data_IF_804226665978
#
_entry.id   IF_804226665978
#
_cell.length_a   1.000
_cell.length_b   1.000
_cell.length_c   1.000
_cell.angle_alpha   90.00
_cell.angle_beta   90.00
_cell.angle_gamma   90.00
#
_symmetry.space_group_name_H-M   'P 1'
#
loop_
_entity.id
_entity.type
_entity.pdbx_description
1 polymer ?
#
# COMPACT_ATOMS: atom_id res chain seq x y z
N UNK A 1 24.44 9.38 9.51
CA UNK A 1 23.86 9.33 10.80
C UNK A 1 22.31 8.67 11.03
N UNK A 2 22.17 7.81 11.48
CA UNK A 2 20.55 6.52 11.87
C UNK A 2 19.40 7.85 11.88
N UNK A 3 18.66 7.89 11.10
CA UNK A 3 17.48 8.93 11.07
C UNK A 3 16.39 8.54 12.36
N UNK A 4 16.70 9.29 13.32
CA UNK A 4 15.58 9.07 14.23
C UNK A 4 14.11 8.70 14.24
N UNK A 5 13.63 7.45 14.71
CA UNK A 5 12.21 6.93 14.98
C UNK A 5 11.64 7.31 15.83
N UNK A 6 10.23 7.57 15.91
CA UNK A 6 9.31 7.57 17.40
C UNK A 6 8.79 6.01 17.67
N UNK A 7 9.30 5.19 17.01
CA UNK A 7 8.98 3.79 17.22
C UNK A 7 9.90 3.30 18.51
N UNK A 8 9.27 2.57 19.56
CA UNK A 8 10.18 1.64 19.88
C UNK A 8 11.52 1.00 19.93
N UNK A 9 12.33 0.65 20.52
CA UNK A 9 13.61 0.05 20.03
C UNK A 9 13.41 -1.46 19.79
N UNK A 10 12.33 -2.28 19.96
CA UNK A 10 11.76 -3.54 19.21
C UNK A 10 11.63 -3.13 17.76
N UNK A 11 10.88 -2.42 17.23
CA UNK A 11 11.08 -2.12 15.70
C UNK A 11 12.25 -1.26 15.26
N UNK A 12 12.85 -1.73 13.37
CA UNK A 12 13.79 -1.42 13.21
C UNK A 12 12.95 -1.27 11.38
N UNK A 13 13.27 0.12 10.78
CA UNK A 13 12.71 -0.05 9.99
C UNK A 13 14.08 0.10 8.81
N UNK A 14 13.80 -1.07 7.78
CA UNK A 14 15.10 -1.53 6.76
C UNK A 14 14.34 -1.22 5.34
N UNK A 15 14.94 -0.91 4.27
CA UNK A 15 14.90 -0.84 2.87
C UNK A 15 14.41 -2.42 2.67
N UNK A 16 13.19 -2.97 2.21
CA UNK A 16 12.98 -4.13 1.52
C UNK A 16 14.07 -4.64 0.21
N UNK A 17 13.98 -5.70 0.22
CA UNK A 17 14.88 -6.59 -0.87
C UNK A 17 14.25 -7.71 -1.39
N UNK A 18 14.84 -7.77 -2.38
CA UNK A 18 13.89 -8.98 -3.15
C UNK A 18 13.41 -9.92 -2.85
N UNK A 19 14.20 -10.56 -1.48
CA UNK A 19 13.70 -11.83 -0.43
C UNK A 19 12.50 -11.90 -0.16
N UNK A 20 11.95 -10.23 0.46
CA UNK A 20 10.76 -9.84 1.28
C UNK A 20 9.02 -9.29 0.19
N UNK A 21 9.77 -10.21 -0.94
CA UNK A 21 8.58 -9.89 -1.88
C UNK A 21 7.30 -10.82 -1.57
N UNK A 22 7.54 -12.17 -1.04
CA UNK A 22 6.58 -12.81 -0.52
C UNK A 22 5.51 -12.37 0.56
N UNK A 23 6.47 -11.85 1.38
CA UNK A 23 6.22 -11.21 2.66
C UNK A 23 5.37 -10.05 2.87
N UNK A 24 5.88 -9.13 1.50
CA UNK A 24 4.96 -7.85 1.78
C UNK A 24 3.59 -8.40 1.42
N UNK A 25 3.71 -9.17 -0.08
CA UNK A 25 2.67 -9.32 -0.71
C UNK A 25 1.30 -9.79 -0.23
N UNK A 26 1.44 -11.00 1.03
CA UNK A 26 0.80 -11.51 1.91
C UNK A 26 0.40 -10.22 2.95
N UNK A 27 1.18 -9.36 3.44
CA UNK A 27 0.95 -8.14 4.37
C UNK A 27 -0.11 -7.29 3.83
N UNK A 28 0.21 -7.09 2.50
CA UNK A 28 -0.53 -6.04 1.35
C UNK A 28 -2.08 -6.70 1.02
N UNK A 29 -2.04 -7.94 0.85
CA UNK A 29 -3.20 -8.86 0.14
C UNK A 29 -4.34 -9.27 1.26
N UNK A 30 -3.72 -9.28 2.75
CA UNK A 30 -4.69 -10.02 4.05
C UNK A 30 -4.87 -8.46 4.56
N UNK A 31 -4.30 -7.61 3.95
CA UNK A 31 -4.83 -6.20 4.53
C UNK A 31 -6.37 -5.58 3.82
N UNK A 32 -5.65 -5.43 2.59
CA UNK A 32 -7.16 -5.22 1.56
C UNK A 32 -8.16 -6.04 1.89
N UNK A 33 -8.05 -7.45 2.00
CA UNK A 33 -8.96 -8.38 1.66
C UNK A 33 -9.96 -8.70 3.19
N UNK A 34 -8.95 -8.57 3.84
CA UNK A 34 -9.92 -8.58 5.28
C UNK A 34 -10.11 -7.34 6.05
N UNK A 35 -9.42 -6.47 6.08
CA UNK A 35 -9.10 -5.23 7.23
C UNK A 35 -9.81 -3.69 6.32
N UNK A 36 -9.69 -3.70 4.96
CA UNK A 36 -9.65 -2.09 4.41
C UNK A 36 -11.31 -2.16 4.42
N UNK A 37 -11.70 -1.25 5.00
CA UNK A 37 -13.61 -0.76 4.98
C UNK A 37 -13.76 -0.93 3.54
N UNK A 38 -13.01 -0.03 2.45
CA UNK A 38 -13.35 -0.36 1.20
C UNK A 38 -13.23 -1.42 0.41
N UNK A 39 -12.47 -2.27 0.25
CA UNK A 39 -12.54 -3.54 -0.80
C UNK A 39 -13.32 -3.92 -0.14
N UNK A 40 -13.08 -4.87 1.54
CA UNK A 40 -14.22 -5.45 2.37
C UNK A 40 -15.64 -5.54 1.69
N UNK A 41 -15.99 -4.11 1.78
CA UNK A 41 -17.36 -3.99 1.56
C UNK A 41 -17.43 -3.93 0.17
N UNK A 42 -16.64 -4.13 -0.81
CA UNK A 42 -16.96 -3.64 -2.24
C UNK A 42 -17.01 -5.09 -2.82
N UNK A 43 -16.52 -6.51 -1.95
CA UNK A 43 -16.35 -7.53 -2.61
C UNK A 43 -15.87 -8.66 -1.20
N UNK A 44 -17.59 -8.55 -0.15
CA UNK A 44 -17.87 -9.38 0.91
C UNK A 44 -17.43 -11.03 0.81
N UNK A 45 -17.90 -11.26 -0.12
CA UNK A 45 -17.55 -13.02 -0.96
C UNK A 45 -16.59 -13.52 -1.58
N UNK A 46 -15.95 -14.63 -0.96
CA UNK A 46 -14.84 -15.39 -1.19
C UNK A 46 -13.68 -14.39 -1.28
N UNK A 47 -13.72 -14.00 0.01
CA UNK A 47 -12.50 -13.13 0.41
C UNK A 47 -10.98 -14.31 0.25
N UNK A 48 -10.78 -15.49 0.90
CA UNK A 48 -9.85 -15.90 1.01
C UNK A 48 -9.39 -16.65 -0.55
N UNK A 49 -10.53 -17.11 -1.28
CA UNK A 49 -9.94 -17.15 -3.20
C UNK A 49 -9.26 -16.40 -3.26
N UNK A 50 -10.07 -14.82 -3.14
CA UNK A 50 -9.49 -13.76 -3.88
C UNK A 50 -8.46 -13.16 -3.29
N UNK A 51 -8.16 -13.58 -2.24
CA UNK A 51 -7.11 -13.63 -1.16
C UNK A 51 -5.64 -14.70 -1.70
N UNK A 52 -6.16 -15.14 -2.42
CA UNK A 52 -4.93 -16.36 -3.00
C UNK A 52 -4.73 -15.60 -4.13
N UNK A 53 -5.35 -15.25 -4.90
CA UNK A 53 -5.84 -14.73 -6.76
C UNK A 53 -4.73 -13.51 -6.31
N UNK A 54 -5.08 -13.03 -4.82
CA UNK A 54 -4.50 -11.85 -5.31
C UNK A 54 -2.85 -11.36 -4.60
N UNK A 55 -2.74 -12.81 -3.92
CA UNK A 55 -1.15 -12.78 -3.58
C UNK A 55 -0.26 -13.39 -4.82
N UNK A 56 -0.88 -13.78 -5.57
CA UNK A 56 0.02 -14.70 -6.82
C UNK A 56 0.09 -13.29 -8.27
N UNK A 57 -1.05 -12.56 -8.07
CA UNK A 57 -1.22 -11.59 -9.33
C UNK A 57 -0.04 -10.13 -8.79
N UNK A 58 -0.02 -10.10 -7.24
CA UNK A 58 0.41 -8.94 -6.76
C UNK A 58 1.93 -8.90 -6.82
N UNK A 59 2.42 -10.56 -7.30
CA UNK A 59 3.76 -10.06 -6.96
C UNK A 59 4.96 -9.00 -8.13
N UNK A 60 4.03 -9.16 -9.28
CA UNK A 60 4.62 -8.21 -9.88
C UNK A 60 4.89 -6.58 -9.32
N UNK A 61 3.96 -6.06 -8.99
CA UNK A 61 3.43 -5.15 -8.24
C UNK A 61 4.61 -4.55 -7.21
N UNK A 62 4.44 -5.91 -6.29
CA UNK A 62 5.30 -5.54 -5.08
C UNK A 62 6.40 -5.34 -5.60
N UNK A 63 6.88 -6.73 -6.60
CA UNK A 63 8.48 -6.48 -7.00
C UNK A 63 8.70 -5.01 -7.39
N UNK A 64 8.45 -4.69 -8.39
CA UNK A 64 8.84 -3.71 -8.86
C UNK A 64 8.96 -2.38 -7.61
N UNK A 65 8.13 -2.42 -7.46
CA UNK A 65 8.42 -1.69 -6.16
C UNK A 65 9.63 -1.85 -5.01
N UNK A 66 10.03 -2.78 -4.57
CA UNK A 66 10.64 -3.44 -4.10
C UNK A 66 12.08 -3.16 -4.85
N UNK A 67 12.09 -3.77 -6.26
CA UNK A 67 13.51 -3.65 -6.59
C UNK A 67 13.81 -2.02 -7.26
N UNK A 68 12.88 -1.11 -7.27
CA UNK A 68 13.12 0.30 -6.93
C UNK A 68 14.24 0.97 -5.90
N UNK A 69 14.76 0.44 -4.59
CA UNK A 69 15.14 0.43 -3.76
C UNK A 69 14.49 1.65 -2.75
N UNK A 70 13.11 1.94 -2.99
CA UNK A 70 12.53 2.88 -1.98
C UNK A 70 11.69 2.29 -1.11
N UNK A 71 10.76 0.95 -1.16
CA UNK A 71 10.18 0.48 -0.32
C UNK A 71 10.92 -0.05 1.16
N UNK A 72 9.83 0.41 1.87
CA UNK A 72 10.42 0.45 3.16
C UNK A 72 9.81 -0.57 4.18
N UNK A 73 10.62 -1.40 5.45
CA UNK A 73 9.39 -2.47 5.81
C UNK A 73 9.70 -1.81 7.65
N UNK A 74 8.60 -2.30 8.04
CA UNK A 74 9.19 -2.44 9.59
C UNK A 74 9.11 -4.01 10.52
N UNK A 75 10.41 -3.97 10.82
CA UNK A 75 10.72 -5.63 11.53
C UNK A 75 10.90 -5.33 12.86
N UNK A 76 9.91 -6.59 13.24
CA UNK A 76 10.41 -6.58 14.79
C UNK A 76 11.44 -7.65 15.22
N UNK A 77 12.08 -7.25 15.51
CA UNK A 77 13.08 -7.82 16.31
C UNK A 77 13.46 -8.70 17.63
N UNK A 78 12.38 -8.74 18.10
CA UNK A 78 11.99 -9.45 19.48
C UNK A 78 10.78 -10.79 18.72
N UNK A 79 10.34 -10.68 17.41
CA UNK A 79 9.72 -11.64 16.48
C UNK A 79 10.10 -12.69 17.25
N UNK A 80 8.91 -13.71 17.39
CA UNK A 80 9.21 -15.27 17.46
C UNK A 80 8.32 -16.07 16.67
N UNK A 81 9.51 -16.90 16.05
CA UNK A 81 8.66 -18.07 15.09
C UNK A 81 7.82 -18.52 15.91
N UNK A 82 6.61 -19.04 15.32
CA UNK A 82 5.96 -19.96 15.96
C UNK A 82 5.82 -21.96 15.08
N UNK A 83 7.15 -21.50 14.40
CA UNK A 83 7.25 -23.14 13.70
C UNK A 83 9.06 -23.13 13.73
N UNK A 84 9.46 -24.12 14.06
CA UNK A 84 10.90 -24.18 13.84
C UNK A 84 11.25 -24.03 12.46
N UNK A 85 10.63 -24.44 11.51
CA UNK A 85 11.32 -24.40 10.28
C UNK A 85 11.34 -22.81 9.98
N UNK A 86 10.59 -22.15 10.62
CA UNK A 86 11.10 -20.35 10.11
C UNK A 86 12.08 -19.60 10.67
N UNK A 87 12.63 -20.45 11.79
CA UNK A 87 13.04 -20.35 12.38
C UNK A 87 14.52 -20.37 11.56
N UNK A 88 14.88 -21.65 11.04
CA UNK A 88 15.69 -22.10 10.48
C UNK A 88 16.10 -21.48 9.11
N UNK A 89 14.81 -20.80 8.39
CA UNK A 89 14.62 -19.89 7.16
C UNK A 89 14.75 -18.05 7.32
N UNK A 90 15.10 -17.88 8.51
CA UNK A 90 14.54 -16.54 9.17
C UNK A 90 13.27 -15.88 8.50
N UNK A 91 12.35 -16.57 8.40
CA UNK A 91 10.45 -16.54 7.93
C UNK A 91 9.90 -17.17 7.31
N UNK A 92 9.22 -17.13 7.40
CA UNK A 92 8.50 -18.48 5.70
C UNK A 92 6.75 -17.85 5.67
N UNK A 93 5.71 -17.71 4.72
CA UNK A 93 4.73 -17.98 4.47
C UNK A 93 4.45 -19.08 4.25
N UNK A 94 3.17 -19.51 5.05
CA UNK A 94 2.22 -20.70 5.23
C UNK A 94 0.89 -20.47 4.68
N UNK A 95 0.73 -19.89 3.76
CA UNK A 95 -0.72 -19.79 3.20
C UNK A 95 -0.87 -21.21 2.55
N UNK A 96 -1.77 -21.59 2.76
CA UNK A 96 -2.35 -23.05 1.87
C UNK A 96 -3.37 -22.70 1.27
N UNK A 97 -3.14 -22.69 -0.50
CA UNK A 97 -4.41 -21.86 -1.69
C UNK A 97 -5.04 -23.46 -1.81
N UNK A 98 -5.02 -24.52 -1.34
CA UNK A 98 -6.03 -24.95 -0.85
C UNK A 98 -6.82 -25.30 0.29
N UNK A 99 -6.83 -24.80 0.94
CA UNK A 99 -7.55 -24.41 2.46
C UNK A 99 -8.49 -23.15 2.00
N UNK A 100 -9.93 -23.58 1.32
CA UNK A 100 -10.88 -22.85 0.82
C UNK A 100 -11.52 -22.30 2.23
N UNK A 101 -11.39 -22.86 3.08
CA UNK A 101 -12.07 -22.73 4.42
C UNK A 101 -11.20 -21.84 5.45
N UNK A 102 -9.61 -20.85 4.94
CA UNK A 102 -8.62 -19.87 5.81
C UNK A 102 -10.12 -18.60 6.02
N UNK A 103 -9.95 -18.47 7.14
CA UNK A 103 -10.30 -16.92 7.34
C UNK A 103 -8.82 -16.11 7.32
N UNK A 104 -9.50 -15.11 7.80
CA UNK A 104 -8.77 -13.76 8.54
C UNK A 104 -7.35 -13.77 9.41
N UNK A 105 -7.94 -14.84 10.52
CA UNK A 105 -7.21 -14.92 11.31
C UNK A 105 -5.80 -16.25 11.17
N UNK A 106 -6.30 -17.16 10.64
CA UNK A 106 -5.71 -18.32 10.05
C UNK A 106 -4.48 -17.51 8.96
N UNK A 107 -4.61 -17.41 8.26
CA UNK A 107 -3.97 -16.57 7.27
C UNK A 107 -3.11 -15.71 7.91
N UNK A 108 -3.79 -14.83 8.95
CA UNK A 108 -2.70 -13.73 9.93
C UNK A 108 -1.43 -14.91 10.51
N UNK A 109 -1.84 -16.06 11.01
CA UNK A 109 -0.91 -16.61 11.75
C UNK A 109 -0.11 -17.46 10.97
N UNK A 110 -0.45 -17.75 9.41
CA UNK A 110 0.30 -18.14 8.61
C UNK A 110 1.30 -17.06 8.04
N UNK A 111 1.75 -16.13 8.35
CA UNK A 111 2.55 -15.31 7.84
C UNK A 111 3.78 -15.12 9.33
N UNK A 112 4.47 -16.05 9.61
CA UNK A 112 5.23 -16.13 10.13
C UNK A 112 6.65 -16.12 10.02
N UNK A 113 6.85 -14.66 10.38
CA UNK A 113 8.02 -14.12 9.39
C UNK A 113 8.22 -12.48 10.51
N UNK A 114 9.16 -12.10 10.53
CA UNK A 114 9.10 -10.35 11.96
C UNK A 114 8.66 -9.46 11.01
N UNK A 115 8.63 -9.19 9.30
CA UNK A 115 7.90 -7.80 8.77
C UNK A 115 6.91 -7.84 9.24
N UNK A 116 6.31 -6.72 9.93
CA UNK A 116 5.45 -5.97 10.48
C UNK A 116 4.25 -5.26 9.53
N UNK A 117 5.17 -4.15 9.45
CA UNK A 117 4.59 -3.10 7.98
C UNK A 117 5.13 -2.47 7.04
N UNK A 118 4.71 -2.67 6.22
CA UNK A 118 5.09 -1.76 4.86
C UNK A 118 4.98 -0.87 4.24
N UNK A 119 5.85 -0.14 3.14
CA UNK A 119 5.35 1.33 2.46
C UNK A 119 5.96 1.07 1.81
N UNK A 120 5.63 0.62 0.19
CA UNK A 120 5.89 0.18 -0.48
C UNK A 120 6.10 1.75 -1.87
N UNK A 121 7.18 1.87 -2.56
CA UNK A 121 7.34 3.07 -2.85
C UNK A 121 8.13 2.55 -4.70
N UNK A 122 8.59 3.58 -5.90
CA UNK A 122 8.87 3.68 -6.74
C UNK A 122 9.22 5.00 -7.01
N UNK A 123 10.34 4.68 -7.97
CA UNK A 123 10.48 6.35 -8.52
C UNK A 123 9.90 6.35 -9.66
N UNK A 124 8.72 7.09 -10.19
CA UNK A 124 7.97 7.65 -10.69
C UNK A 124 8.19 7.46 -12.69
N UNK A 125 9.22 7.72 -12.63
CA UNK A 125 10.36 7.89 -13.82
C UNK A 125 10.06 6.36 -14.63
N UNK A 126 10.18 5.34 -13.21
CA UNK A 126 9.93 4.17 -14.09
C UNK A 126 8.75 3.57 -13.97
N UNK A 127 7.85 3.98 -14.72
CA UNK A 127 6.19 3.43 -14.90
C UNK A 127 6.39 2.05 -14.65
N UNK A 128 5.00 1.46 -14.38
CA UNK A 128 4.09 0.31 -14.26
C UNK A 128 4.08 -0.13 -15.60
N UNK A 129 4.64 -1.77 -16.05
CA UNK A 129 4.29 -2.33 -17.27
C UNK A 129 2.67 -2.65 -16.70
N UNK A 130 1.52 -2.14 -17.88
CA UNK A 130 -0.08 -2.13 -17.20
C UNK A 130 -0.39 -3.85 -17.77
N UNK A 131 0.27 -4.55 -18.58
CA UNK A 131 -0.19 -5.57 -19.06
C UNK A 131 0.16 -6.57 -18.20
N UNK A 132 1.09 -6.49 -17.26
CA UNK A 132 1.24 -7.03 -15.91
C UNK A 132 0.47 -7.04 -14.72
N UNK A 133 -0.67 -5.50 -14.88
CA UNK A 133 -1.05 -5.41 -13.74
C UNK A 133 -2.67 -6.22 -14.05
N UNK A 134 -3.01 -6.42 -15.21
CA UNK A 134 -3.97 -7.14 -15.68
C UNK A 134 -4.66 -8.11 -14.82
N UNK A 135 -3.90 -9.24 -14.11
CA UNK A 135 -4.25 -10.06 -13.46
C UNK A 135 -4.75 -9.71 -11.86
N UNK A 136 -4.01 -8.29 -11.32
CA UNK A 136 -4.55 -7.88 -9.97
C UNK A 136 -5.83 -6.87 -10.47
N UNK A 137 -5.64 -6.31 -11.28
CA UNK A 137 -7.25 -5.67 -11.93
C UNK A 137 -8.20 -6.72 -11.94
N UNK A 138 -7.99 -7.69 -12.44
CA UNK A 138 -9.26 -9.12 -12.23
C UNK A 138 -9.20 -9.50 -10.70
N UNK A 139 -8.40 -9.32 -9.87
CA UNK A 139 -8.71 -9.87 -8.75
C UNK A 139 -9.38 -8.27 -7.91
N UNK A 140 -9.76 -6.86 -8.29
CA UNK A 140 -9.89 -5.86 -7.40
C UNK A 140 -9.83 -5.19 -9.11
N UNK A 141 -11.28 -5.54 -9.88
CA UNK A 141 -12.11 -4.59 -10.67
C UNK A 141 -12.37 -3.12 -10.48
N UNK A 142 -12.46 -2.83 -9.19
CA UNK A 142 -12.49 -1.50 -9.32
C UNK A 142 -11.64 -0.64 -8.62
N UNK A 143 -10.26 -1.40 -9.08
CA UNK A 143 -8.63 -0.75 -8.06
C UNK A 143 -8.18 0.26 -9.32
N UNK A 144 -8.58 -0.22 -10.90
CA UNK A 144 -8.05 0.70 -11.80
C UNK A 144 -9.08 1.67 -12.16
N UNK A 145 -10.62 1.96 -12.19
CA UNK A 145 -11.25 2.83 -11.75
C UNK A 145 -11.31 3.98 -11.02
N UNK A 146 -10.62 3.53 -9.50
CA UNK A 146 -10.72 4.40 -8.24
C UNK A 146 -9.62 5.59 -8.89
N UNK A 147 -8.30 4.50 -9.35
CA UNK A 147 -6.59 5.34 -9.53
C UNK A 147 -7.25 6.79 -11.08
N UNK A 148 -7.72 6.09 -11.82
CA UNK A 148 -8.19 6.80 -12.92
C UNK A 148 -9.03 7.98 -12.58
N UNK A 149 -10.00 8.03 -11.53
CA UNK A 149 -10.93 9.19 -11.07
C UNK A 149 -10.37 9.83 -11.04
N UNK A 150 -9.09 9.47 -9.26
CA UNK A 150 -8.27 10.11 -9.10
C UNK A 150 -7.45 11.33 -9.83
N UNK A 151 -6.95 10.60 -10.84
CA UNK A 151 -5.68 10.82 -12.12
C UNK A 151 -7.07 12.08 -13.04
N UNK A 152 -8.08 11.90 -13.57
CA UNK A 152 -8.97 12.58 -13.52
C UNK A 152 -9.21 14.06 -13.23
N UNK A 153 -9.31 14.27 -11.66
CA UNK A 153 -9.70 14.95 -10.60
C UNK A 153 -8.86 16.04 -10.35
N UNK A 154 -7.67 15.28 -10.34
CA UNK A 154 -6.22 16.14 -10.79
C UNK A 154 -6.41 17.41 -11.69
N UNK A 155 -6.59 18.37 -11.37
CA UNK A 155 -6.74 19.51 -12.23
C UNK A 155 -4.90 20.65 -12.31
N UNK A 156 -4.06 20.02 -11.59
CA UNK A 156 -2.79 20.41 -12.04
C UNK A 156 -2.40 19.90 -13.52
N UNK A 157 -1.56 21.07 -13.84
CA UNK A 157 -0.62 21.22 -14.54
C UNK A 157 0.22 19.84 -14.19
N UNK A 158 0.40 18.80 -15.39
CA UNK A 158 1.16 17.15 -15.22
C UNK A 158 2.34 18.24 -14.89
N UNK A 159 3.01 18.82 -16.06
CA UNK A 159 4.13 19.08 -15.74
C UNK A 159 5.16 19.79 -14.12
N UNK A 160 3.99 20.15 -13.11
CA UNK A 160 4.00 20.51 -12.16
C UNK A 160 4.92 19.17 -11.13
N UNK A 161 4.30 18.36 -11.29
CA UNK A 161 4.46 17.14 -10.30
C UNK A 161 4.97 16.11 -11.00
N UNK A 162 4.46 15.38 -12.19
CA UNK A 162 5.48 14.53 -13.09
C UNK A 162 6.69 14.91 -13.09
N UNK A 163 7.43 13.30 -12.74
CA UNK A 163 9.24 13.29 -13.11
C UNK A 163 9.15 13.76 -14.05
N UNK A 164 10.40 14.15 -14.58
CA UNK A 164 11.16 14.55 -15.66
C UNK A 164 12.30 13.51 -15.74
N UNK A 165 12.52 13.38 -14.97
CA UNK A 165 14.03 12.52 -15.11
C UNK A 165 14.09 11.77 -13.67
N UNK A 166 14.80 10.51 -13.77
CA UNK A 166 15.42 9.90 -12.29
C UNK A 166 15.31 10.67 -10.93
N UNK A 167 14.82 10.09 -9.88
CA UNK A 167 14.86 10.55 -8.40
C UNK A 167 14.01 12.00 -8.24
N UNK A 168 13.11 12.18 -8.86
CA UNK A 168 12.47 13.61 -8.75
C UNK A 168 11.10 13.11 -8.29
N UNK A 169 10.43 12.47 -8.54
CA UNK A 169 9.08 12.54 -7.66
C UNK A 169 8.97 10.71 -7.54
N UNK A 170 8.82 10.32 -5.85
CA UNK A 170 8.68 8.71 -5.39
C UNK A 170 7.15 8.94 -5.63
N UNK A 171 6.34 7.42 -6.30
CA UNK A 171 5.09 7.30 -5.97
C UNK A 171 4.85 6.20 -5.30
N UNK A 172 3.72 6.27 -4.43
CA UNK A 172 4.03 5.45 -2.85
C UNK A 172 2.66 4.52 -3.10
N UNK A 173 2.39 3.17 -3.51
CA UNK A 173 1.06 2.73 -3.77
C UNK A 173 0.78 2.21 -2.71
N UNK A 174 1.35 1.25 -1.90
CA UNK A 174 0.59 0.59 -0.96
C UNK A 174 1.25 0.83 0.67
N UNK A 175 0.40 0.85 1.80
CA UNK A 175 0.81 1.10 3.15
C UNK A 175 -0.71 -0.04 3.75
N UNK A 176 0.05 -1.07 3.99
CA UNK A 176 0.14 -2.05 5.28
C UNK A 176 0.88 -2.32 6.53
N UNK A 177 0.00 -2.83 7.20
CA UNK A 177 0.40 -3.34 8.77
C UNK A 177 -0.26 -4.52 8.59
N UNK A 178 0.26 -5.61 9.73
CA UNK A 178 -0.37 -6.51 9.89
C UNK A 178 -1.72 -6.36 11.42
N UNK A 179 -2.58 -7.12 11.01
CA UNK A 179 -3.49 -6.55 11.97
C UNK A 179 -3.28 -6.32 13.72
N UNK A 180 -2.41 -7.42 14.13
CA UNK A 180 -2.10 -7.94 15.14
C UNK A 180 -0.60 -6.80 16.00
N UNK A 181 -0.38 -5.87 14.74
CA UNK A 181 0.54 -4.84 15.31
C UNK A 181 -0.11 -3.43 14.57
N UNK A 182 -1.35 -3.21 14.65
CA UNK A 182 -2.15 -2.13 14.37
C UNK A 182 -1.91 -1.04 15.70
N UNK A 183 -2.71 0.09 15.69
CA UNK A 183 -2.77 0.83 17.15
C UNK A 183 -1.37 1.36 17.83
N UNK A 184 0.01 1.15 16.85
CA UNK A 184 1.15 1.05 17.65
C UNK A 184 2.07 2.15 16.97
N UNK A 185 1.22 3.16 16.02
CA UNK A 185 1.86 4.03 15.78
C UNK A 185 3.05 3.65 14.41
N UNK A 186 3.22 2.76 13.73
CA UNK A 186 3.84 2.07 13.13
C UNK A 186 3.50 2.84 11.44
N UNK A 187 3.02 2.72 11.17
CA UNK A 187 2.54 3.36 9.98
C UNK A 187 2.72 5.09 9.73
N UNK A 188 2.48 5.97 10.62
CA UNK A 188 2.76 7.04 10.77
C UNK A 188 4.18 7.47 10.78
N UNK A 189 4.91 6.39 11.72
CA UNK A 189 6.31 6.37 11.80
C UNK A 189 7.24 6.41 10.67
N UNK A 190 6.57 5.01 9.62
CA UNK A 190 7.04 4.43 8.63
C UNK A 190 7.52 5.49 7.22
N UNK A 191 5.58 6.12 7.43
CA UNK A 191 5.53 7.30 6.53
C UNK A 191 6.32 8.42 6.77
N UNK A 192 7.17 8.98 7.79
CA UNK A 192 7.84 10.14 8.14
C UNK A 192 9.10 9.70 7.71
N UNK A 193 9.34 8.39 8.03
CA UNK A 193 10.94 8.11 7.58
C UNK A 193 10.80 7.84 6.32
N UNK A 194 9.97 7.65 5.20
CA UNK A 194 9.92 7.60 4.14
C UNK A 194 10.01 8.99 3.18
N UNK A 195 9.31 10.20 4.14
CA UNK A 195 9.25 11.44 3.69
C UNK A 195 10.61 12.26 3.90
N UNK A 196 11.90 11.46 4.90
CA UNK A 196 12.71 12.37 5.30
C UNK A 196 14.08 11.77 3.97
N UNK A 197 13.84 10.02 4.16
CA UNK A 197 14.80 9.43 3.55
C UNK A 197 14.28 9.56 2.04
N UNK A 198 13.58 10.10 1.40
CA UNK A 198 13.32 10.44 0.00
C UNK A 198 14.01 11.62 0.03
N UNK A 199 13.99 12.96 0.98
CA UNK A 199 14.30 14.53 0.64
C UNK A 199 15.48 13.89 0.48
N UNK A 200 16.30 12.87 1.52
CA UNK A 200 17.50 13.05 1.81
C UNK A 200 18.13 12.34 0.29
N UNK A 201 17.29 11.52 -0.21
CA UNK A 201 17.65 11.31 -1.53
C UNK A 201 17.69 12.23 -2.80
N UNK A 202 16.90 13.16 -2.38
CA UNK A 202 16.55 14.54 -3.25
C UNK A 202 15.15 14.53 -4.31
N UNK A 203 15.01 13.56 -3.83
CA UNK A 203 12.98 13.67 -4.31
C UNK A 203 12.62 15.23 -4.02
N UNK A 204 11.36 15.77 -5.11
CA UNK A 204 11.40 16.63 -3.98
C UNK A 204 9.65 16.86 -3.82
N UNK A 205 9.20 15.42 -4.38
CA UNK A 205 7.97 15.10 -3.98
C UNK A 205 7.25 13.55 -3.46
N UNK A 206 6.74 13.35 -2.58
CA UNK A 206 5.91 11.88 -2.79
C UNK A 206 4.59 12.10 -3.32
N UNK A 207 3.92 10.91 -4.10
CA UNK A 207 2.28 11.21 -4.51
C UNK A 207 1.78 9.67 -4.04
N UNK A 208 0.78 10.00 -2.98
CA UNK A 208 0.02 9.09 -2.58
C UNK A 208 -1.71 9.02 -3.21
N UNK A 209 -2.05 7.99 -3.27
CA UNK A 209 -3.52 7.81 -3.25
C UNK A 209 -3.79 7.09 -2.02
N UNK A 210 -4.92 7.49 -0.75
CA UNK A 210 -4.83 7.08 0.07
C UNK A 210 -6.85 6.36 -0.40
N UNK A 211 -6.16 5.34 0.41
CA UNK A 211 -8.16 5.06 0.44
C UNK A 211 -8.33 3.95 2.22
N UNK A 212 -7.45 5.18 2.93
CA UNK A 212 -8.21 5.27 4.23
C UNK A 212 -7.81 6.40 5.24
N UNK A 213 -8.80 6.46 5.57
CA UNK A 213 -8.80 8.18 6.35
C UNK A 213 -7.42 8.47 7.20
N UNK A 214 -6.78 7.45 7.93
CA UNK A 214 -5.98 7.27 8.97
C UNK A 214 -4.12 7.82 8.07
N UNK A 215 -4.70 6.69 7.00
CA UNK A 215 -3.42 7.28 5.35
C UNK A 215 -3.54 8.69 5.42
N UNK A 216 -4.83 9.17 4.51
CA UNK A 216 -4.64 10.31 4.03
C UNK A 216 -4.64 11.45 5.56
N UNK A 217 -4.77 11.86 6.78
CA UNK A 217 -4.26 12.30 7.50
C UNK A 217 -2.88 12.55 7.84
N UNK A 218 -2.29 11.19 7.62
CA UNK A 218 -0.45 11.04 8.09
C UNK A 218 0.03 12.09 6.65
N UNK A 219 -0.63 11.83 5.26
CA UNK A 219 0.38 12.28 4.14
C UNK A 219 -0.53 13.76 4.27
N UNK A 220 -1.43 14.09 4.37
CA UNK A 220 -2.10 15.28 4.50
C UNK A 220 -1.29 16.67 5.20
N UNK A 221 -0.97 15.69 6.06
CA UNK A 221 -0.41 16.79 7.52
C UNK A 221 1.20 15.94 8.21
N UNK A 222 2.44 16.11 7.25
CA UNK A 222 3.58 15.91 7.47
C UNK A 222 3.82 16.37 8.14
N UNK A 223 5.00 16.20 9.04
CA UNK A 223 5.72 16.96 9.66
C UNK A 223 6.86 17.94 9.04
N UNK A 224 7.01 19.04 9.68
CA UNK A 224 7.96 20.28 8.85
C UNK A 224 9.31 20.17 9.06
N UNK A 225 9.79 20.43 7.52
CA UNK A 225 9.06 21.13 6.76
C UNK A 225 8.62 20.89 5.69
N UNK A 226 8.23 19.60 5.25
CA UNK A 226 7.21 18.66 4.24
C UNK A 226 5.79 19.41 4.24
N UNK A 227 4.99 19.67 3.18
CA UNK A 227 3.89 19.76 3.05
C UNK A 227 2.91 18.86 2.45
N UNK A 228 2.13 18.50 2.65
CA UNK A 228 0.89 17.63 2.01
C UNK A 228 -0.11 18.76 1.75
N UNK A 229 -0.67 18.31 0.54
CA UNK A 229 -1.71 18.77 -0.41
C UNK A 229 -2.48 17.82 -1.26
N UNK A 230 -3.65 17.65 -0.54
CA UNK A 230 -4.74 16.90 -1.38
C UNK A 230 -4.89 17.34 -2.55
N UNK A 231 -4.69 17.16 -3.84
CA UNK A 231 -5.07 17.07 -5.69
C UNK A 231 -6.20 16.56 -5.99
N UNK A 232 -6.66 15.86 -5.42
CA UNK A 232 -8.13 15.19 -6.14
C UNK A 232 -8.10 14.00 -5.14
N UNK A 233 -9.80 14.15 -5.11
CA UNK A 233 -10.90 13.44 -4.55
C UNK A 233 -11.71 12.60 -4.96
N UNK A 234 -12.77 12.07 -4.16
CA UNK A 234 -13.48 11.77 -4.24
C UNK A 234 -14.38 10.60 -3.15
N UNK A 235 -16.03 10.74 -3.04
CA UNK A 235 -16.11 9.91 -2.39
C UNK A 235 -16.91 8.63 -2.61
N UNK A 236 -16.66 7.83 -2.51
CA UNK A 236 -17.39 6.17 -2.83
C UNK A 236 -18.85 6.38 -3.49
N UNK A 237 -19.69 6.53 -1.51
CA UNK A 237 -20.97 6.75 -1.46
C UNK A 237 -21.71 7.68 -2.41
N UNK A 238 -20.85 8.90 -3.19
CA UNK A 238 -21.73 9.51 -3.58
C UNK A 238 -21.38 9.91 -5.01
N UNK A 239 -19.81 9.46 -5.24
CA UNK A 239 -19.26 9.06 -7.13
C UNK A 239 -20.63 8.54 -7.58
N UNK A 240 -20.97 8.81 -8.78
CA UNK A 240 -21.92 8.66 -10.17
C UNK A 240 -21.64 8.71 -11.57
N UNK A 241 -21.33 7.86 -12.23
CA UNK A 241 -21.09 8.14 -13.47
C UNK A 241 -22.61 7.87 -14.92
N UNK A 242 -22.27 7.63 -15.54
CA UNK A 242 -23.03 7.44 -16.83
C UNK A 242 -22.58 6.04 -17.32
N UNK A 243 -23.30 4.99 -17.14
CA UNK A 243 -23.10 3.86 -18.15
C UNK A 243 -23.41 3.59 -19.83
N UNK A 244 -23.26 2.92 -19.96
CA UNK A 244 -23.69 2.78 -21.81
C UNK A 244 -24.62 3.05 -21.95
N UNK A 245 -25.92 2.43 -21.40
CA UNK A 245 -27.26 3.08 -21.61
C UNK A 245 -27.43 4.79 -21.17
N UNK A 246 -26.70 5.64 -20.69
CA UNK A 246 -26.72 6.33 -20.22
C UNK A 246 -27.41 7.05 -18.92
N UNK A 247 -27.74 5.87 -18.43
CA UNK A 247 -28.46 5.77 -17.08
C UNK A 247 -27.40 6.19 -16.02
N UNK A 248 -27.63 6.49 -14.77
CA UNK A 248 -27.01 7.23 -13.81
C UNK A 248 -26.72 5.97 -12.84
N UNK A 249 -25.14 5.70 -12.68
CA UNK A 249 -24.85 4.79 -11.61
C UNK A 249 -24.01 5.00 -11.00
N UNK A 250 -24.11 3.70 -9.29
CA UNK A 250 -22.92 4.42 -8.59
C UNK A 250 -21.92 2.84 -8.45
N UNK A 251 -20.75 3.14 -8.97
CA UNK A 251 -20.13 1.65 -9.21
C UNK A 251 -19.85 1.56 -7.84
N UNK A 252 -19.08 2.26 -6.47
CA UNK A 252 -18.65 2.02 -5.33
C UNK A 252 -19.32 2.05 -4.31
N UNK A 253 -20.94 1.82 -4.51
CA UNK A 253 -21.40 1.46 -3.07
C UNK A 253 -21.61 0.02 -3.14
N UNK A 254 -21.53 -0.29 -1.77
CA UNK A 254 -22.41 0.63 -0.59
C UNK A 254 -20.89 0.76 -0.13
N UNK A 255 -19.59 1.01 -0.46
CA UNK A 255 -18.92 1.40 0.22
C UNK A 255 -19.08 2.98 0.82
N UNK A 256 -18.27 3.56 2.00
CA UNK A 256 -18.51 4.53 2.20
C UNK A 256 -17.16 5.04 2.91
N UNK A 257 -16.33 5.45 1.60
CA UNK A 257 -14.66 5.63 2.12
C UNK A 257 -14.44 7.33 0.78
N UNK A 258 -14.07 7.66 1.64
CA UNK A 258 -13.17 9.09 0.92
C UNK A 258 -11.61 8.42 0.16
N UNK A 259 -11.97 8.78 -0.92
CA UNK A 259 -10.29 8.02 -2.09
C UNK A 259 -9.75 9.76 -1.92
N UNK A 260 -8.63 9.61 -1.52
CA UNK A 260 -7.67 11.11 -1.85
C UNK A 260 -6.62 10.66 -3.09
N UNK A 261 -6.37 11.74 -3.73
CA UNK A 261 -4.66 11.72 -4.35
C UNK A 261 -3.95 12.75 -3.30
N UNK A 262 -2.95 12.69 -2.69
CA UNK A 262 -2.11 13.67 -1.70
C UNK A 262 -0.67 14.00 -2.48
N UNK A 263 -0.07 15.30 -2.60
CA UNK A 263 1.37 15.41 -3.08
C UNK A 263 1.96 15.74 -2.12
N UNK A 264 2.69 14.99 -1.23
CA UNK A 264 3.92 15.92 -0.63
C UNK A 264 5.47 16.42 -0.63
N UNK A 265 5.33 17.25 -1.04
CA UNK A 265 6.19 18.56 -1.04
C UNK A 265 7.51 18.00 -0.33
N UNK A 266 8.13 17.65 -0.93
CA UNK A 266 9.61 17.07 0.11
C UNK A 266 10.62 18.66 0.64
N UNK A 267 10.65 19.83 -0.75
CA UNK A 267 11.61 20.61 -0.47
C UNK A 267 10.78 22.19 -0.79
#
# INVERSE_FOLDING_TARGET
MAMETKLPSRYEIRVLEPKHVEWASAIVIHSNMFLSSMWTTLYPDNKTARAYEGLKHATYLVRHQIESGHSLGVFDKEYRFTRQESAATDGALYWDTSDEGADADKLLEQMDFPLVSVALAYDSFYGLDMDKMAGLMGVLPLFGPVYHILAVNDKRDAKSWQANGPGEVLFRNATSTRHDYEGKGIMKALAQYMMRTAAAKGFRGIQIECLADAVNHVWSNPPPPFRGEVVSEFHTMTYEEKDENGETVHPFRPANQRATKVYCTLK
#
